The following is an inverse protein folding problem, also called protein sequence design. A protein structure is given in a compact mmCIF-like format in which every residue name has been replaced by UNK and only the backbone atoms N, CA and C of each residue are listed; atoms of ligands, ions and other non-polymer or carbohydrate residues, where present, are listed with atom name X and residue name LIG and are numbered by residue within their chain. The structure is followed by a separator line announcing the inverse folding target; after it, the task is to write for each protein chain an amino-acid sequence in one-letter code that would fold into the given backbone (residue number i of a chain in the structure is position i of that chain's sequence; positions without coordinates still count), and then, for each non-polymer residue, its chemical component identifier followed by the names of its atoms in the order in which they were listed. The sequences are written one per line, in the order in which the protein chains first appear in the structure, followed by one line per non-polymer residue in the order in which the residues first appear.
data_IF_940188747438
#
_entry.id   IF_940188747438
#
_cell.length_a   1.000
_cell.length_b   1.000
_cell.length_c   1.000
_cell.angle_alpha   90.00
_cell.angle_beta   90.00
_cell.angle_gamma   90.00
#
_symmetry.space_group_name_H-M   'P 1'
#
loop_
_entity.id
_entity.type
_entity.pdbx_description
1 polymer ?
#
# COMPACT_ATOMS: atom_id res chain seq x y z
N UNK A 1 -13.13 -19.49 18.45
CA UNK A 1 -13.10 -18.15 18.93
C UNK A 1 -13.94 -17.84 18.19
N UNK A 2 -15.19 -16.81 18.17
CA UNK A 2 -16.29 -16.20 17.49
C UNK A 2 -15.76 -15.26 16.73
N UNK A 3 -15.18 -15.40 15.86
CA UNK A 3 -15.22 -13.55 14.95
C UNK A 3 -15.90 -12.59 14.97
N UNK A 4 -15.06 -11.18 14.44
CA UNK A 4 -15.61 -10.26 15.05
C UNK A 4 -17.28 -10.05 14.56
N UNK A 5 -18.13 -9.48 15.17
CA UNK A 5 -19.96 -9.41 15.18
C UNK A 5 -19.97 -8.38 13.99
N UNK A 6 -21.01 -8.87 12.94
CA UNK A 6 -21.08 -7.81 11.54
C UNK A 6 -21.18 -6.26 11.86
N UNK A 7 -21.65 -5.81 13.00
CA UNK A 7 -21.84 -4.23 13.39
C UNK A 7 -20.37 -3.83 13.80
N UNK A 8 -19.82 -4.86 13.85
CA UNK A 8 -17.96 -4.08 14.56
C UNK A 8 -17.67 -3.84 13.15
N UNK A 9 -17.69 -4.01 11.99
CA UNK A 9 -17.41 -3.78 10.85
C UNK A 9 -17.80 -2.53 10.04
N UNK A 10 -19.19 -2.25 10.59
CA UNK A 10 -20.14 -0.85 10.39
C UNK A 10 -19.49 -0.42 11.14
N UNK A 11 -19.09 -0.11 12.29
CA UNK A 11 -18.85 0.64 13.48
C UNK A 11 -17.05 1.18 13.42
N UNK A 12 -16.71 1.17 12.60
CA UNK A 12 -15.36 1.17 12.53
C UNK A 12 -14.90 2.80 12.42
N UNK A 13 -14.10 3.63 12.88
CA UNK A 13 -13.95 5.19 12.93
C UNK A 13 -13.33 5.38 11.70
N UNK A 14 -13.15 4.80 10.19
CA UNK A 14 -12.49 5.32 9.19
C UNK A 14 -12.41 6.67 8.95
N UNK A 15 -11.07 6.85 8.68
CA UNK A 15 -10.59 7.94 8.31
C UNK A 15 -12.02 8.43 7.05
N UNK A 16 -11.62 9.81 6.05
CA UNK A 16 -12.11 10.32 5.31
C UNK A 16 -11.78 9.40 3.80
N UNK A 17 -12.59 9.05 3.19
CA UNK A 17 -12.67 8.13 1.61
C UNK A 17 -12.26 6.91 1.82
N UNK A 18 -11.95 6.59 3.07
CA UNK A 18 -11.46 4.88 3.54
C UNK A 18 -12.62 4.16 3.33
N UNK A 19 -12.44 3.17 2.67
CA UNK A 19 -13.71 1.97 2.48
C UNK A 19 -13.94 0.50 2.80
N UNK A 20 -14.21 -0.21 3.35
CA UNK A 20 -14.02 -1.73 3.48
C UNK A 20 -14.28 -2.43 2.60
N UNK A 21 -13.28 -3.09 1.69
CA UNK A 21 -13.00 -3.63 0.48
C UNK A 21 -13.52 -5.31 0.73
N UNK A 22 -13.09 -5.92 1.67
CA UNK A 22 -13.42 -7.25 1.85
C UNK A 22 -13.44 -7.79 3.49
N UNK A 23 -13.75 -8.59 4.11
CA UNK A 23 -13.50 -9.05 5.39
C UNK A 23 -13.80 -10.78 5.10
N UNK A 24 -13.56 -11.91 6.58
CA UNK A 24 -13.41 -13.05 6.35
C UNK A 24 -14.10 -13.21 7.80
N UNK A 25 -14.70 -14.14 8.47
CA UNK A 25 -15.40 -14.65 9.38
C UNK A 25 -14.18 -14.87 10.43
N UNK A 26 -12.79 -14.94 10.68
CA UNK A 26 -11.68 -14.87 11.92
C UNK A 26 -11.71 -13.34 11.93
N UNK A 27 -11.84 -12.48 11.03
CA UNK A 27 -11.44 -10.74 11.51
C UNK A 27 -10.31 -10.26 10.66
N UNK A 28 -10.18 -10.71 9.45
CA UNK A 28 -9.08 -9.92 8.69
C UNK A 28 -10.51 -9.19 7.66
N UNK A 29 -9.66 -8.61 7.45
CA UNK A 29 -9.91 -7.56 6.90
C UNK A 29 -9.17 -6.64 6.05
N UNK A 30 -9.75 -5.86 4.70
CA UNK A 30 -8.81 -5.16 2.81
C UNK A 30 -9.81 -3.95 3.20
N UNK A 31 -9.03 -2.87 3.78
CA UNK A 31 -9.25 -1.68 3.45
C UNK A 31 -8.92 -0.42 1.83
N UNK A 32 -9.69 -0.06 1.39
CA UNK A 32 -9.31 0.89 0.35
C UNK A 32 -8.42 2.16 0.95
N UNK A 33 -7.63 2.05 1.11
CA UNK A 33 -6.87 3.50 1.74
C UNK A 33 -7.29 4.51 0.25
N UNK A 34 -7.27 5.62 0.21
CA UNK A 34 -7.31 6.63 -0.57
C UNK A 34 -5.75 7.15 -0.38
N UNK A 35 -5.20 8.30 -2.04
CA UNK A 35 -4.05 8.89 -1.70
C UNK A 35 -3.88 10.14 -0.44
N UNK A 36 -3.09 10.18 0.02
CA UNK A 36 -2.89 11.15 1.18
C UNK A 36 -3.52 11.07 2.34
N UNK A 37 -4.04 10.00 2.39
CA UNK A 37 -4.27 8.96 3.91
C UNK A 37 -3.07 8.42 4.66
N UNK A 38 -2.91 8.60 5.63
CA UNK A 38 -2.01 8.12 6.27
C UNK A 38 -1.87 6.29 6.94
N UNK A 39 -1.54 5.37 6.73
CA UNK A 39 -1.49 4.15 6.94
C UNK A 39 -1.56 3.82 8.47
N UNK A 40 -1.10 5.17 9.44
CA UNK A 40 -1.18 5.13 10.84
C UNK A 40 -0.99 6.76 11.20
N UNK A 41 -1.60 7.16 12.26
CA UNK A 41 -1.42 8.57 12.71
C UNK A 41 0.19 8.58 13.20
N UNK A 42 0.80 9.93 12.73
CA UNK A 42 2.04 10.17 13.37
C UNK A 42 2.01 10.88 14.76
N UNK A 43 0.57 11.08 15.65
CA UNK A 43 0.80 10.92 16.92
C UNK A 43 0.14 10.06 17.69
N UNK A 44 0.11 9.27 18.54
CA UNK A 44 -0.39 8.47 19.22
C UNK A 44 -1.85 8.73 19.65
N UNK A 45 -2.56 9.92 19.60
CA UNK A 45 -3.82 10.37 19.82
C UNK A 45 -4.88 10.27 18.95
N UNK A 46 -3.96 10.10 17.51
CA UNK A 46 -4.76 9.86 16.58
C UNK A 46 -4.65 11.30 15.83
N UNK A 47 -5.20 11.27 14.35
CA UNK A 47 -5.21 12.13 12.99
C UNK A 47 -6.10 11.93 12.08
N UNK A 48 -6.98 12.92 11.84
CA UNK A 48 -7.95 12.91 10.89
C UNK A 48 -7.72 12.63 9.26
N UNK A 49 -6.25 12.39 9.10
CA UNK A 49 -5.79 11.91 7.59
C UNK A 49 -5.45 10.65 8.10
N UNK A 50 -5.64 9.46 9.02
CA UNK A 50 -4.83 9.02 8.89
C UNK A 50 -6.37 7.66 8.62
N UNK A 51 -5.92 6.13 8.44
CA UNK A 51 -6.94 5.21 8.08
C UNK A 51 -7.88 5.15 8.76
N UNK A 52 -7.73 5.29 10.41
CA UNK A 52 -9.11 5.38 10.86
C UNK A 52 -9.09 6.37 12.08
N UNK A 53 -9.44 7.34 12.37
CA UNK A 53 -9.71 8.57 12.93
C UNK A 53 -9.56 8.10 14.71
N UNK A 54 -9.25 7.31 15.16
CA UNK A 54 -8.42 6.94 16.47
C UNK A 54 -7.51 7.20 16.68
N UNK A 55 -7.04 6.45 18.59
CA UNK A 55 -5.63 6.66 18.99
C UNK A 55 -5.40 5.38 18.26
N UNK A 56 -3.50 5.35 18.08
CA UNK A 56 -3.13 4.57 17.57
C UNK A 56 -1.81 3.89 18.59
N UNK A 57 -1.31 2.54 18.60
CA UNK A 57 -0.58 2.05 19.57
C UNK A 57 0.64 1.89 18.69
N UNK A 58 1.90 2.23 18.24
CA UNK A 58 3.04 2.42 17.67
C UNK A 58 3.44 0.67 17.63
N UNK A 59 3.59 0.32 19.23
CA UNK A 59 4.53 -0.77 20.02
C UNK A 59 3.38 -2.10 19.09
N UNK A 60 2.26 -2.10 19.22
CA UNK A 60 1.85 -2.90 18.87
C UNK A 60 1.04 -2.89 17.74
N UNK A 61 1.35 -1.62 17.08
CA UNK A 61 0.68 -1.81 15.61
C UNK A 61 -0.79 -2.23 15.26
N UNK A 62 -1.61 -1.03 16.73
CA UNK A 62 -3.01 -1.38 16.12
C UNK A 62 -3.65 0.04 16.50
N UNK A 63 -4.52 0.34 16.07
CA UNK A 63 -5.75 1.19 16.30
C UNK A 63 -6.98 0.59 17.53
N UNK A 64 -6.83 1.67 18.53
CA UNK A 64 -7.59 1.37 19.47
C UNK A 64 -8.89 2.39 19.97
N UNK A 65 -10.10 2.32 19.80
CA UNK A 65 -11.27 2.71 20.23
C UNK A 65 -12.12 2.02 21.22
N UNK A 66 -12.98 3.27 21.83
CA UNK A 66 -14.04 2.76 22.89
C UNK A 66 -15.45 2.91 21.88
N UNK A 67 -16.29 2.06 21.95
CA UNK A 67 -17.66 2.27 21.26
C UNK A 67 -18.32 2.52 22.44
N UNK A 68 -19.42 3.32 21.68
CA UNK A 68 -20.33 4.53 22.54
C UNK A 68 -20.96 3.34 23.95
N UNK A 69 -20.91 1.89 23.72
CA UNK A 69 -21.57 1.40 25.05
C UNK A 69 -20.38 0.68 26.00
N UNK A 70 -19.25 1.10 25.93
CA UNK A 70 -17.93 1.71 26.71
C UNK A 70 -17.12 0.26 26.15
N UNK A 71 -17.18 -0.52 25.23
CA UNK A 71 -16.48 -1.46 24.92
C UNK A 71 -15.36 -0.82 24.18
N UNK A 72 -14.13 -1.87 24.58
CA UNK A 72 -12.74 -1.70 23.89
C UNK A 72 -12.58 -2.43 22.63
N UNK A 73 -12.22 -1.25 21.10
CA UNK A 73 -12.11 -2.35 20.43
C UNK A 73 -11.08 -1.97 19.55
N UNK A 74 -10.33 -2.96 18.96
CA UNK A 74 -8.43 -2.77 18.65
C UNK A 74 -9.05 -3.09 17.14
N UNK A 75 -8.02 -2.66 16.22
CA UNK A 75 -7.81 -3.53 14.77
C UNK A 75 -6.37 -2.96 14.34
N UNK A 76 -5.64 -3.97 14.02
CA UNK A 76 -3.90 -4.15 14.04
C UNK A 76 -3.91 -4.23 12.46
N UNK A 77 -3.07 -3.45 12.24
CA UNK A 77 -2.41 -3.36 11.23
C UNK A 77 -1.23 -4.22 10.42
N UNK A 78 -1.24 -5.39 9.03
CA UNK A 78 -0.88 -5.92 8.69
C UNK A 78 0.11 -5.80 8.22
N UNK A 79 -0.01 -4.66 7.26
CA UNK A 79 0.57 -3.72 5.97
C UNK A 79 0.90 -2.41 6.30
N UNK A 80 1.80 -1.77 5.47
CA UNK A 80 1.53 -0.21 5.86
C UNK A 80 1.84 -0.02 3.97
N UNK A 81 0.96 1.09 3.58
CA UNK A 81 1.33 2.15 2.44
C UNK A 81 1.64 3.35 2.81
N UNK A 82 2.62 4.11 2.13
CA UNK A 82 3.22 5.87 2.11
C UNK A 82 1.85 6.19 1.81
N UNK A 83 1.49 7.31 2.34
CA UNK A 83 0.95 8.66 2.88
C UNK A 83 -0.21 8.23 0.90
N UNK A 84 1.12 9.56 -0.01
CA UNK A 84 0.86 9.17 -1.15
C UNK A 84 0.28 7.80 -2.33
N UNK A 85 0.78 6.46 -1.14
CA UNK A 85 0.28 5.53 -1.91
C UNK A 85 -1.29 5.39 -1.74
N UNK A 86 -2.11 4.85 -2.75
CA UNK A 86 -3.41 4.52 -2.45
C UNK A 86 -3.52 3.09 -2.61
N UNK A 87 -4.86 2.11 -2.68
CA UNK A 87 -5.32 1.08 -2.48
C UNK A 87 -5.55 0.13 -1.28
N UNK A 88 -4.99 -1.22 -1.85
CA UNK A 88 -5.39 -2.81 -0.77
C UNK A 88 -4.64 -2.56 0.45
N UNK A 89 -4.92 -2.33 1.74
CA UNK A 89 -4.29 -2.10 2.49
C UNK A 89 -5.14 -3.24 4.35
N UNK A 90 -4.24 -4.18 4.10
CA UNK A 90 -4.91 -5.00 5.31
C UNK A 90 -4.60 -4.93 6.91
N UNK A 91 -5.81 -5.42 7.91
CA UNK A 91 -5.79 -4.90 9.35
C UNK A 91 -6.75 -6.61 9.40
N UNK A 92 -6.70 -6.52 10.74
CA UNK A 92 -7.32 -7.83 11.44
C UNK A 92 -7.79 -7.39 12.91
N UNK A 93 -9.22 -7.60 13.49
CA UNK A 93 -9.89 -7.61 14.71
C UNK A 93 -9.14 -8.23 15.75
N UNK A 94 -8.50 -9.29 15.35
CA UNK A 94 -7.95 -9.88 16.38
C UNK A 94 -6.42 -10.01 16.53
N UNK A 95 -5.49 -10.06 17.37
CA UNK A 95 -4.30 -10.21 17.97
C UNK A 95 -3.65 -11.49 17.53
N UNK A 96 -4.49 -12.36 17.23
CA UNK A 96 -3.76 -13.79 17.22
C UNK A 96 -4.05 -14.49 15.68
N UNK A 97 -4.55 -13.47 14.83
CA UNK A 97 -5.40 -13.57 13.51
C UNK A 97 -4.05 -12.52 13.38
N UNK A 98 -3.98 -11.46 13.63
CA UNK A 98 -2.59 -10.28 13.23
C UNK A 98 -1.40 -11.34 13.23
N UNK A 99 -1.16 -11.90 13.98
CA UNK A 99 0.20 -12.60 14.39
C UNK A 99 0.78 -13.64 13.11
N UNK A 100 -0.71 -14.41 13.16
CA UNK A 100 -0.79 -15.71 12.28
C UNK A 100 -0.44 -14.84 10.49
N UNK A 101 -1.07 -13.84 10.16
CA UNK A 101 -1.34 -13.24 8.75
C UNK A 101 0.58 -12.58 8.86
N UNK A 102 0.76 -11.72 9.83
CA UNK A 102 1.79 -11.08 9.74
C UNK A 102 3.38 -12.38 9.87
N UNK A 103 2.92 -13.23 10.29
CA UNK A 103 3.91 -14.29 9.79
C UNK A 103 4.18 -14.51 8.64
N UNK A 104 3.15 -14.63 7.58
CA UNK A 104 2.90 -15.17 5.95
C UNK A 104 3.67 -13.55 5.45
N UNK A 105 3.67 -12.77 6.06
CA UNK A 105 4.31 -11.80 5.44
C UNK A 105 6.29 -11.77 5.54
N UNK A 106 6.14 -12.58 6.87
CA UNK A 106 7.39 -12.90 7.29
C UNK A 106 8.22 -13.75 6.54
N UNK A 107 7.52 -14.74 5.74
CA UNK A 107 7.93 -16.18 5.14
C UNK A 107 8.10 -15.39 3.89
N UNK A 108 7.09 -14.55 3.16
CA UNK A 108 7.32 -13.56 1.80
C UNK A 108 6.04 -14.46 1.20
N UNK A 109 4.64 -15.04 2.01
CA UNK A 109 4.00 -15.68 1.06
C UNK A 109 2.84 -14.81 1.34
N UNK A 110 2.47 -14.12 1.09
CA UNK A 110 1.50 -13.04 0.97
C UNK A 110 2.18 -12.23 -0.92
N UNK A 111 1.22 -12.61 -1.55
CA UNK A 111 1.12 -11.74 -2.84
C UNK A 111 0.65 -10.60 -2.98
N UNK A 112 1.24 -9.57 -3.69
CA UNK A 112 0.80 -8.24 -3.46
C UNK A 112 0.97 -7.82 -4.97
N UNK A 113 -0.18 -7.26 -5.66
CA UNK A 113 0.11 -6.62 -7.14
C UNK A 113 -0.20 -4.98 -7.03
N UNK A 114 0.82 -4.29 -7.59
CA UNK A 114 0.82 -2.83 -7.43
C UNK A 114 0.58 -2.75 -9.28
N UNK A 115 -0.10 -1.40 -9.23
CA UNK A 115 -0.02 -0.65 -10.33
C UNK A 115 0.59 0.52 -10.48
N UNK A 116 1.32 1.19 -11.52
CA UNK A 116 2.43 2.41 -11.29
C UNK A 116 1.88 2.81 -12.55
N UNK A 117 1.78 3.96 -12.76
CA UNK A 117 1.99 4.64 -14.41
C UNK A 117 3.48 5.36 -14.06
N UNK A 118 4.15 4.97 -15.05
CA UNK A 118 5.55 5.55 -15.22
C UNK A 118 6.01 6.92 -16.30
N UNK A 119 6.72 7.27 -16.22
CA UNK A 119 7.18 7.71 -17.09
C UNK A 119 8.32 7.09 -18.03
N UNK A 120 8.71 6.82 -19.49
CA UNK A 120 9.46 6.17 -20.25
C UNK A 120 8.30 4.79 -20.94
N UNK A 121 9.76 4.19 -21.35
CA UNK A 121 9.07 2.93 -22.39
C UNK A 121 9.75 1.94 -21.71
N UNK A 122 9.15 0.55 -20.64
CA UNK A 122 9.03 -0.65 -20.48
C UNK A 122 9.15 -1.72 -21.20
N UNK A 123 10.34 -2.51 -21.31
CA UNK A 123 10.54 -3.94 -21.84
C UNK A 123 9.62 -4.09 -21.63
N UNK A 124 9.04 -4.97 -23.10
CA UNK A 124 7.88 -5.88 -23.67
C UNK A 124 8.13 -7.07 -22.81
N UNK A 125 9.49 -7.44 -22.51
CA UNK A 125 9.17 -8.81 -21.96
C UNK A 125 9.28 -8.55 -19.88
N UNK A 126 8.68 -9.43 -19.29
CA UNK A 126 8.77 -9.47 -17.86
C UNK A 126 10.22 -9.06 -17.52
N UNK A 127 10.48 -7.95 -16.69
CA UNK A 127 12.09 -7.51 -16.01
C UNK A 127 11.48 -8.40 -14.29
N UNK A 128 12.62 -8.84 -13.68
CA UNK A 128 12.36 -9.02 -12.05
C UNK A 128 14.14 -8.11 -11.73
N UNK A 129 13.69 -7.44 -10.91
CA UNK A 129 14.51 -6.37 -10.19
C UNK A 129 14.85 -6.81 -8.90
N UNK A 130 16.36 -7.14 -8.79
CA UNK A 130 17.24 -7.80 -7.78
C UNK A 130 17.94 -6.44 -7.32
N UNK A 131 18.11 -5.63 -6.33
CA UNK A 131 18.45 -3.97 -5.99
C UNK A 131 18.66 -4.48 -4.73
N UNK A 132 19.73 -3.58 -4.01
CA UNK A 132 20.04 -3.39 -2.55
C UNK A 132 19.79 -2.14 -2.33
N UNK A 133 19.06 -2.20 -1.31
CA UNK A 133 18.72 -0.21 -0.92
C UNK A 133 19.16 -0.33 0.41
N UNK A 134 19.55 1.27 0.89
CA UNK A 134 20.06 1.91 1.72
C UNK A 134 18.94 2.76 2.09
N UNK A 135 18.53 2.65 3.74
CA UNK A 135 17.03 3.19 4.05
C UNK A 135 17.81 4.16 5.14
N UNK A 136 17.54 5.44 4.80
CA UNK A 136 18.58 6.65 5.68
C UNK A 136 17.31 7.22 6.52
N UNK A 137 17.25 7.25 7.54
CA UNK A 137 15.56 7.85 9.02
C UNK A 137 16.45 9.33 9.31
N UNK A 138 16.50 10.11 9.05
CA UNK A 138 16.81 11.39 9.58
C UNK A 138 15.81 12.65 9.76
N UNK A 139 15.69 13.16 10.81
CA UNK A 139 14.23 14.05 11.41
C UNK A 139 12.77 13.76 10.96
N UNK A 140 12.26 12.61 11.14
CA UNK A 140 11.21 11.74 10.82
C UNK A 140 11.22 11.64 9.57
N UNK A 141 11.94 11.89 8.29
CA UNK A 141 11.59 11.69 6.93
C UNK A 141 12.44 10.08 6.73
N UNK A 142 11.92 9.05 6.02
CA UNK A 142 12.45 8.06 5.11
C UNK A 142 12.96 8.52 4.10
N UNK A 143 14.15 8.21 3.60
CA UNK A 143 15.31 8.18 2.21
C UNK A 143 15.45 6.65 2.28
N UNK A 144 15.38 6.24 0.21
CA UNK A 144 15.45 4.72 0.33
C UNK A 144 16.54 4.77 -0.80
N UNK A 145 17.73 4.25 -0.97
CA UNK A 145 18.35 4.66 -2.58
C UNK A 145 19.00 3.23 -2.72
N UNK A 146 19.61 2.99 -3.93
CA UNK A 146 20.29 1.90 -4.25
C UNK A 146 21.40 1.88 -3.57
N UNK A 147 22.27 0.74 -3.64
CA UNK A 147 23.81 0.79 -3.25
C UNK A 147 23.61 0.41 -1.67
N UNK A 148 22.85 0.08 -1.32
CA UNK A 148 22.61 -0.27 0.20
C UNK A 148 23.24 -1.90 0.57
N UNK A 149 22.41 -2.58 1.65
CA UNK A 149 22.80 -3.96 1.92
C UNK A 149 21.12 -4.88 2.24
N UNK A 150 20.24 -3.69 1.94
CA UNK A 150 19.29 -4.37 1.71
C UNK A 150 18.80 -4.89 0.71
N UNK A 151 18.50 -6.38 1.18
CA UNK A 151 17.92 -6.76 -0.92
C UNK A 151 16.22 -6.57 -0.66
N UNK A 152 15.78 -6.29 -2.16
CA UNK A 152 14.59 -6.04 -2.47
C UNK A 152 14.89 -6.50 -3.88
N UNK A 153 13.20 -7.26 -4.13
CA UNK A 153 13.07 -7.91 -5.35
C UNK A 153 11.34 -7.77 -5.65
N UNK A 154 11.33 -7.16 -6.92
CA UNK A 154 10.44 -7.45 -7.48
C UNK A 154 10.04 -7.54 -9.10
N UNK A 155 8.94 -8.05 -9.46
CA UNK A 155 8.39 -8.54 -10.78
C UNK A 155 8.33 -7.34 -11.62
N UNK A 156 8.68 -6.68 -12.40
CA UNK A 156 7.64 -5.61 -13.37
C UNK A 156 7.14 -6.26 -14.78
N UNK A 157 6.13 -5.87 -15.16
CA UNK A 157 5.33 -6.59 -16.55
C UNK A 157 4.66 -4.83 -17.19
N UNK A 158 5.12 -4.84 -18.39
CA UNK A 158 4.35 -3.66 -18.98
C UNK A 158 2.46 -4.30 -19.23
N UNK A 159 1.93 -3.27 -18.83
CA UNK A 159 0.65 -4.06 -18.93
C UNK A 159 -0.31 -3.07 -20.22
N UNK A 160 0.08 -1.51 -20.21
CA UNK A 160 -0.55 -1.08 -21.05
C UNK A 160 0.57 0.50 -21.62
N UNK A 161 1.02 0.63 -22.61
CA UNK A 161 1.55 1.90 -23.44
C UNK A 161 0.26 3.39 -23.55
N UNK A 162 0.99 4.36 -23.01
CA UNK A 162 0.38 5.50 -23.46
C UNK A 162 0.66 6.28 -24.61
N UNK A 163 0.53 7.00 -25.23
CA UNK A 163 0.64 7.83 -26.55
C UNK A 163 1.31 9.01 -26.22
N UNK A 164 1.20 9.30 -24.97
CA UNK A 164 1.73 10.96 -24.68
C UNK A 164 3.16 11.26 -24.45
N UNK A 165 3.72 12.37 -24.89
CA UNK A 165 4.89 13.15 -24.44
C UNK A 165 5.07 13.55 -23.35
N UNK A 166 5.74 13.80 -22.01
CA UNK A 166 6.83 12.16 -22.20
C UNK A 166 6.11 10.55 -22.52
N UNK A 167 6.86 9.84 -22.88
CA UNK A 167 6.30 8.81 -23.30
C UNK A 167 5.94 8.00 -21.91
N UNK A 168 4.58 7.65 -21.45
CA UNK A 168 3.86 6.83 -20.38
C UNK A 168 3.63 5.43 -20.81
N UNK A 169 3.58 4.56 -19.44
CA UNK A 169 3.20 3.67 -19.50
C UNK A 169 2.40 2.84 -18.19
N UNK A 170 1.60 1.99 -18.16
CA UNK A 170 0.88 1.58 -16.83
C UNK A 170 1.74 0.28 -17.10
N UNK A 171 2.22 -0.27 -15.54
CA UNK A 171 2.77 -1.37 -15.51
C UNK A 171 2.22 -1.66 -14.20
N UNK A 172 2.67 -3.27 -13.84
CA UNK A 172 1.91 -4.20 -12.69
C UNK A 172 3.36 -4.27 -12.02
N UNK A 173 3.54 -4.42 -11.07
CA UNK A 173 4.68 -4.37 -10.28
C UNK A 173 4.42 -5.78 -8.95
N UNK A 174 5.28 -6.32 -8.85
CA UNK A 174 4.87 -7.43 -7.72
C UNK A 174 5.65 -7.61 -6.85
N UNK A 175 6.43 -6.76 -5.81
CA UNK A 175 6.99 -6.81 -4.87
C UNK A 175 6.92 -8.23 -4.02
N UNK A 176 8.28 -9.14 -4.03
CA UNK A 176 8.30 -10.35 -3.25
C UNK A 176 9.32 -9.45 -1.44
N UNK A 177 10.15 -8.21 -1.49
CA UNK A 177 10.15 -7.98 -0.51
C UNK A 177 8.88 -6.68 -0.06
N UNK A 178 9.17 -6.28 1.39
CA UNK A 178 8.45 -4.79 1.47
C UNK A 178 9.28 -3.99 1.65
N UNK A 179 10.25 -3.38 1.42
CA UNK A 179 11.18 -2.15 1.86
C UNK A 179 10.66 -0.89 1.98
N UNK A 180 11.18 0.43 2.52
CA UNK A 180 10.17 1.39 2.66
C UNK A 180 10.60 1.85 1.29
N UNK A 181 9.40 2.71 0.79
CA UNK A 181 9.19 3.28 -0.80
C UNK A 181 10.34 2.33 -1.91
N UNK A 182 10.42 1.32 -1.82
CA UNK A 182 10.50 -0.04 -2.64
C UNK A 182 10.36 0.21 -3.65
N UNK A 183 9.19 0.15 -4.39
CA UNK A 183 9.00 0.37 -5.57
C UNK A 183 9.41 1.56 -6.00
N UNK A 184 9.14 2.73 -5.76
CA UNK A 184 9.18 3.83 -6.07
C UNK A 184 10.87 4.19 -6.30
N UNK A 185 11.43 3.33 -5.55
CA UNK A 185 13.26 3.77 -5.83
C UNK A 185 13.47 2.81 -6.95
N UNK A 186 13.11 1.57 -6.80
CA UNK A 186 13.08 0.58 -7.97
C UNK A 186 12.91 0.82 -9.48
N UNK A 187 11.96 1.41 -9.59
CA UNK A 187 10.97 1.75 -10.50
C UNK A 187 12.34 3.55 -11.17
N UNK A 188 12.23 4.66 -10.17
CA UNK A 188 13.42 5.32 -10.75
C UNK A 188 14.83 4.55 -11.32
N UNK A 189 15.27 3.65 -10.55
CA UNK A 189 16.49 3.24 -10.78
C UNK A 189 16.78 2.26 -12.16
N UNK A 190 15.69 1.85 -12.26
CA UNK A 190 15.46 1.41 -13.48
C UNK A 190 14.73 2.40 -14.83
N UNK A 191 15.03 3.21 -14.63
CA UNK A 191 14.61 4.47 -15.80
C UNK A 191 13.35 4.21 -16.25
N UNK A 192 11.89 4.24 -14.84
CA UNK A 192 11.07 3.93 -15.12
C UNK A 192 10.19 5.28 -13.46
N UNK A 193 10.45 6.04 -13.85
CA UNK A 193 10.28 6.76 -12.55
C UNK A 193 8.79 7.40 -12.58
N UNK A 194 8.13 6.79 -11.50
CA UNK A 194 6.80 7.37 -11.39
C UNK A 194 5.98 8.27 -11.63
N UNK A 195 5.07 8.81 -12.09
CA UNK A 195 4.57 9.95 -12.58
C UNK A 195 4.02 9.97 -11.10
N UNK A 196 4.25 11.57 -10.69
CA UNK A 196 3.71 12.40 -9.53
C UNK A 196 4.61 12.02 -8.40
N UNK A 197 6.00 11.26 -8.34
CA UNK A 197 6.47 11.16 -7.20
C UNK A 197 7.38 11.73 -7.44
N UNK A 198 7.42 12.75 -6.08
CA UNK A 198 7.62 14.34 -5.58
C UNK A 198 9.56 13.65 -4.61
N UNK A 199 10.05 12.77 -4.66
CA UNK A 199 10.65 12.01 -3.95
C UNK A 199 12.02 11.63 -4.94
N UNK A 200 11.55 10.82 -5.49
CA UNK A 200 12.12 10.00 -6.57
C UNK A 200 12.25 9.81 -8.33
N UNK A 201 11.48 10.62 -8.05
CA UNK A 201 9.98 10.53 -9.84
C UNK A 201 11.15 11.97 -10.58
N UNK A 202 10.85 11.97 -12.03
CA UNK A 202 11.39 12.80 -12.86
C UNK A 202 10.44 14.12 -12.78
N UNK A 203 11.39 15.16 -11.80
CA UNK A 203 10.89 16.68 -11.26
C UNK A 203 10.49 17.58 -12.73
N UNK A 204 10.77 17.37 -13.85
CA UNK A 204 11.03 18.35 -14.93
C UNK A 204 9.27 17.44 -15.79
N UNK A 205 9.26 16.09 -15.78
CA UNK A 205 8.43 15.41 -16.53
C UNK A 205 7.41 15.53 -15.53
N UNK A 206 7.24 15.46 -14.15
CA UNK A 206 6.14 15.86 -13.04
C UNK A 206 5.52 17.12 -13.32
N UNK A 207 6.64 18.42 -13.26
CA UNK A 207 5.91 19.49 -13.42
C UNK A 207 4.87 19.51 -14.75
N UNK A 208 5.23 19.45 -15.77
CA UNK A 208 4.86 18.99 -17.06
C UNK A 208 3.79 18.72 -17.26
N UNK A 209 3.49 17.27 -16.68
CA UNK A 209 2.23 16.51 -16.33
C UNK A 209 1.26 17.05 -15.62
N UNK A 210 1.83 18.09 -14.37
CA UNK A 210 0.90 18.82 -13.54
C UNK A 210 0.14 20.11 -14.37
N UNK A 211 0.79 20.54 -14.76
CA UNK A 211 0.72 21.86 -16.10
C UNK A 211 -0.52 20.80 -16.73
N UNK A 212 -0.40 20.13 -17.28
CA UNK A 212 -1.31 19.69 -18.53
C UNK A 212 -2.44 18.62 -17.68
N UNK A 213 -2.40 18.40 -16.98
CA UNK A 213 -3.52 17.47 -16.25
C UNK A 213 -3.98 18.14 -14.81
N UNK A 214 -3.36 18.96 -14.33
CA UNK A 214 -3.94 19.12 -12.88
C UNK A 214 -3.46 18.43 -11.68
N UNK A 215 -3.25 17.53 -12.46
CA UNK A 215 -2.91 16.17 -11.02
C UNK A 215 -1.38 16.12 -10.44
N UNK A 216 -1.32 15.76 -9.27
CA UNK A 216 0.11 16.16 -8.67
C UNK A 216 0.13 14.79 -7.84
N UNK A 217 -0.81 13.84 -7.66
CA UNK A 217 -1.03 12.78 -6.80
C UNK A 217 0.56 11.90 -7.48
N UNK A 218 1.11 10.86 -6.57
CA UNK A 218 1.71 9.67 -6.91
C UNK A 218 0.81 8.38 -7.60
N UNK A 219 1.40 8.09 -8.92
CA UNK A 219 0.31 7.06 -9.53
C UNK A 219 0.94 6.01 -9.25
N UNK A 220 1.28 5.50 -8.01
CA UNK A 220 1.13 3.99 -7.42
C UNK A 220 -0.15 3.55 -6.66
N UNK A 221 -0.31 2.42 -7.11
CA UNK A 221 -1.61 1.96 -6.64
C UNK A 221 -1.55 0.37 -6.18
N UNK A 222 -1.52 0.12 -4.72
CA UNK A 222 -1.82 -1.28 -4.52
C UNK A 222 -2.85 -1.80 -4.70
N UNK A 223 -2.89 -3.03 -5.96
CA UNK A 223 -3.87 -3.29 -6.56
C UNK A 223 -5.02 -4.44 -5.99
N UNK A 224 -4.10 -5.47 -5.50
CA UNK A 224 -4.30 -6.84 -5.14
C UNK A 224 -3.35 -7.21 -4.16
N UNK A 225 -4.22 -7.89 -2.95
CA UNK A 225 -3.34 -8.66 -2.02
C UNK A 225 -3.91 -9.91 -2.03
N UNK A 226 -3.20 -10.94 -1.67
CA UNK A 226 -3.71 -12.76 -1.71
C UNK A 226 -3.03 -13.30 -0.88
N UNK A 227 -2.95 -14.18 0.16
CA UNK A 227 -2.41 -14.84 0.87
C UNK A 227 -3.48 -16.23 1.36
N UNK A 228 -3.08 -16.99 2.00
CA UNK A 228 -3.56 -17.91 2.63
C UNK A 228 -2.73 -17.86 4.21
N UNK A 229 -3.77 -18.00 5.07
CA UNK A 229 -2.98 -18.14 6.80
C UNK A 229 -3.89 -19.46 7.48
N UNK A 230 -2.60 -20.22 8.50
CA UNK A 230 -3.08 -20.67 9.47
C UNK A 230 -3.96 -20.38 10.58
N UNK A 231 -5.09 -20.87 10.88
CA UNK A 231 -5.78 -20.51 12.37
C UNK A 231 -5.95 -22.16 13.18
N UNK A 232 -5.65 -22.45 14.23
CA UNK A 232 -6.73 -23.34 15.15
C UNK A 232 -6.43 -24.75 14.04
N UNK A 233 -5.08 -24.53 13.28
CA UNK A 233 -5.31 -26.36 12.39
C UNK A 233 -5.63 -25.93 11.31
N UNK A 234 -6.48 -24.84 10.87
CA UNK A 234 -7.21 -25.25 9.59
C UNK A 234 -6.10 -23.90 8.74
N UNK A 235 -6.55 -24.03 7.61
CA UNK A 235 -5.88 -22.74 6.29
C UNK A 235 -6.97 -22.25 6.01
N UNK A 236 -7.02 -20.87 6.08
CA UNK A 236 -8.20 -20.09 5.27
C UNK A 236 -7.88 -18.90 4.25
N UNK A 237 -7.82 -18.68 2.54
CA UNK A 237 -7.71 -18.43 1.81
C UNK A 237 -8.08 -16.66 1.95
N UNK A 238 -7.49 -15.50 1.96
CA UNK A 238 -7.50 -14.06 1.84
C UNK A 238 -7.46 -13.51 0.29
N UNK A 239 -8.06 -13.26 -0.20
CA UNK A 239 -8.00 -12.19 -1.52
C UNK A 239 -8.92 -10.33 -0.91
N UNK A 240 -8.54 -9.61 -1.39
CA UNK A 240 -8.83 -8.73 -1.90
C UNK A 240 -8.24 -7.93 -3.11
N UNK A 241 -9.03 -6.27 -3.61
CA UNK A 241 -8.22 -5.98 -4.83
C UNK A 241 -9.87 -4.78 -4.56
N UNK A 242 -8.58 -3.61 -4.64
CA UNK A 242 -8.93 -2.38 -4.42
C UNK A 242 -9.26 -2.12 -6.47
N UNK A 243 -10.17 -1.60 -6.89
CA UNK A 243 -10.15 -1.13 -8.19
C UNK A 243 -9.20 0.04 -8.70
N UNK A 244 -8.89 -0.23 -10.10
CA UNK A 244 -7.67 0.92 -10.26
C UNK A 244 -8.48 2.47 -10.45
N UNK A 245 -8.09 3.29 -9.80
CA UNK A 245 -8.32 4.61 -9.79
C UNK A 245 -8.79 5.00 -11.77
N UNK A 246 -10.08 5.85 -11.69
CA UNK A 246 -10.20 6.22 -13.50
C UNK A 246 -9.34 6.96 -13.72
N UNK A 247 -8.69 7.91 -12.98
CA UNK A 247 -7.48 8.74 -13.03
C UNK A 247 -6.28 8.37 -13.50
N UNK A 248 -6.18 6.91 -13.33
CA UNK A 248 -4.96 6.36 -14.09
C UNK A 248 -4.65 6.07 -15.71
N UNK A 249 -6.55 5.69 -16.08
CA UNK A 249 -6.49 6.01 -17.34
C UNK A 249 -6.05 6.98 -18.09
N UNK A 250 -7.03 8.06 -17.46
CA UNK A 250 -6.77 9.52 -18.12
C UNK A 250 -5.58 9.92 -18.10
N UNK A 251 -4.66 9.33 -17.37
CA UNK A 251 -3.18 10.07 -16.91
C UNK A 251 -2.22 9.20 -18.05
N UNK A 252 -3.15 8.15 -18.65
CA UNK A 252 -2.04 6.95 -19.74
C UNK A 252 -2.52 7.91 -20.93
N UNK A 253 -2.87 8.62 -21.24
CA UNK A 253 -3.66 9.01 -22.66
C UNK A 253 -4.78 7.85 -23.94
#
# INVERSE_FOLDING_TARGET
MTGPAADFWARLPLGRDVRLLARDANGVAALAKPVNVLSHPNSPRGDPRALLTCAYDPAAECYAWREPGGAERRLWLLNRLDSATSGVILAAADGAVAAAIKAQFARKQVRKVYQALVFGRPPAEPQVWRDRLAVDKRGGAIRTGVGGIIPAEARCVAVRRGAGEPPRALVQLEPRTGRSHQLRVQCAHHGLPIVGDQTYGDFRANREFARRTGSKRLFLHSLETRFSYELAGRTFPFEATAPLPAEFDRALG
#
